data_IF_109713503287
#
_entry.id   IF_109713503287
#
_cell.length_a   1.000
_cell.length_b   1.000
_cell.length_c   1.000
_cell.angle_alpha   90.00
_cell.angle_beta   90.00
_cell.angle_gamma   90.00
#
_symmetry.space_group_name_H-M   'P 1'
#
loop_
_entity.id
_entity.type
_entity.pdbx_description
1 polymer ?
#
# COMPACT_ATOMS: atom_id res chain seq x y z
N UNK A 1 -15.30 6.89 -24.05
CA UNK A 1 -15.32 6.55 -22.75
C UNK A 1 -14.22 7.28 -21.77
N UNK A 2 -14.35 7.14 -20.02
CA UNK A 2 -13.64 7.56 -19.51
C UNK A 2 -11.95 6.95 -19.43
N UNK A 3 -11.30 7.01 -19.63
CA UNK A 3 -9.68 6.60 -19.27
C UNK A 3 -8.96 6.23 -17.85
N UNK A 4 -9.10 4.99 -17.54
CA UNK A 4 -8.60 4.79 -15.75
C UNK A 4 -7.12 4.63 -15.61
N UNK A 5 -6.34 4.52 -15.23
CA UNK A 5 -5.32 4.19 -14.99
C UNK A 5 -5.28 3.65 -13.56
N UNK A 6 -4.98 2.22 -13.17
CA UNK A 6 -4.89 1.77 -11.79
C UNK A 6 -3.39 1.47 -11.88
N UNK A 7 -2.41 2.22 -10.84
CA UNK A 7 -1.30 2.25 -10.63
C UNK A 7 -0.68 1.49 -9.71
N UNK A 8 0.50 1.00 -9.63
CA UNK A 8 1.37 -0.19 -8.38
C UNK A 8 0.10 -1.08 -7.88
N UNK A 9 -0.05 -2.11 -9.12
CA UNK A 9 -0.94 -3.33 -8.35
C UNK A 9 0.08 -4.27 -8.53
N UNK A 10 1.20 -4.76 -8.04
CA UNK A 10 2.03 -5.30 -8.08
C UNK A 10 1.27 -6.82 -7.27
N UNK A 11 0.56 -6.96 -6.85
CA UNK A 11 -0.09 -8.23 -6.33
C UNK A 11 -1.04 -8.65 -7.54
N UNK A 12 -1.18 -7.87 -8.33
CA UNK A 12 -2.16 -8.35 -9.83
C UNK A 12 -3.27 -8.78 -8.96
N UNK A 13 -4.22 -8.11 -8.13
CA UNK A 13 -5.48 -8.12 -7.42
C UNK A 13 -6.60 -7.39 -7.67
N UNK A 14 -6.26 -6.39 -8.83
CA UNK A 14 -7.48 -5.40 -8.98
C UNK A 14 -8.73 -5.63 -9.26
N UNK A 15 -8.63 -6.95 -10.06
CA UNK A 15 -9.48 -7.29 -10.67
C UNK A 15 -10.19 -8.35 -9.75
N UNK A 16 -10.00 -8.64 -8.40
CA UNK A 16 -11.05 -9.58 -7.38
C UNK A 16 -11.75 -8.64 -6.68
N UNK A 17 -11.15 -7.29 -7.04
CA UNK A 17 -12.06 -6.25 -6.31
C UNK A 17 -13.13 -5.10 -6.84
N UNK A 18 -12.79 -5.63 -8.43
CA UNK A 18 -12.98 -5.11 -9.31
C UNK A 18 -14.09 -5.37 -10.65
N UNK A 19 -15.65 -5.09 -10.87
CA UNK A 19 -16.26 -6.14 -12.09
C UNK A 19 -15.96 -5.29 -12.62
N UNK A 20 -14.70 -5.65 -14.25
CA UNK A 20 -14.14 -5.01 -14.90
C UNK A 20 -15.70 -4.97 -15.66
N UNK A 21 -16.33 -5.97 -16.35
CA UNK A 21 -17.72 -6.34 -16.79
C UNK A 21 -18.94 -5.30 -16.68
N UNK A 22 -19.24 -5.30 -15.85
CA UNK A 22 -19.79 -3.82 -15.02
C UNK A 22 -19.55 -2.67 -15.62
N UNK A 23 -18.41 -2.34 -15.42
CA UNK A 23 -17.62 -1.29 -15.98
C UNK A 23 -17.59 -0.95 -17.59
N UNK A 24 -17.64 -1.89 -18.14
CA UNK A 24 -17.37 -1.89 -19.89
C UNK A 24 -18.51 -1.16 -20.10
N UNK A 25 -18.32 -0.70 -21.55
CA UNK A 25 -18.99 0.79 -21.82
C UNK A 25 -19.22 2.21 -21.30
N UNK A 26 -18.57 1.98 -20.19
CA UNK A 26 -18.23 3.83 -19.64
C UNK A 26 -16.77 3.95 -19.29
N UNK A 27 -16.00 2.94 -18.71
CA UNK A 27 -14.66 3.17 -18.61
C UNK A 27 -13.71 2.17 -19.48
N UNK A 28 -12.77 2.46 -19.95
CA UNK A 28 -11.50 1.97 -20.37
C UNK A 28 -10.79 1.91 -19.39
N UNK A 29 -10.32 0.26 -18.86
CA UNK A 29 -9.40 0.74 -17.50
C UNK A 29 -8.20 -0.41 -17.84
N UNK A 30 -6.74 0.35 -17.67
CA UNK A 30 -5.77 -0.06 -17.75
C UNK A 30 -4.77 -0.17 -16.31
N UNK A 31 -4.44 -1.53 -16.25
CA UNK A 31 -3.30 -1.97 -14.56
C UNK A 31 -2.44 -1.89 -14.92
N UNK A 32 -1.54 -1.34 -14.43
CA UNK A 32 -0.42 -1.22 -14.20
C UNK A 32 0.27 -2.21 -13.01
N UNK A 33 0.91 -3.14 -13.25
CA UNK A 33 1.38 -4.15 -12.58
C UNK A 33 2.73 -3.52 -12.04
N UNK A 34 3.33 -3.36 -12.98
CA UNK A 34 4.81 -2.81 -12.38
C UNK A 34 5.38 -1.44 -12.28
N UNK A 35 6.38 -0.93 -11.63
CA UNK A 35 6.56 0.53 -11.49
C UNK A 35 7.15 1.05 -12.83
N UNK A 36 6.58 2.14 -12.91
CA UNK A 36 7.38 3.13 -14.03
C UNK A 36 8.84 3.40 -14.09
N UNK A 37 9.94 3.00 -14.94
CA UNK A 37 11.58 3.78 -14.96
C UNK A 37 11.94 4.76 -13.97
N UNK A 38 10.93 5.41 -14.89
CA UNK A 38 11.24 7.19 -14.45
C UNK A 38 9.73 7.98 -14.20
N UNK A 39 9.87 9.51 -14.52
CA UNK A 39 8.96 10.28 -14.66
C UNK A 39 8.64 10.33 -15.91
N UNK A 40 9.43 10.29 -17.08
CA UNK A 40 9.48 10.25 -18.57
C UNK A 40 8.40 9.28 -19.21
N UNK A 41 8.78 8.51 -18.27
CA UNK A 41 8.16 6.99 -18.60
C UNK A 41 6.28 6.99 -18.36
N UNK A 42 5.99 7.45 -16.87
CA UNK A 42 5.60 7.77 -16.46
C UNK A 42 4.48 8.44 -17.27
N UNK A 43 4.75 9.81 -17.79
CA UNK A 43 4.38 10.95 -18.73
C UNK A 43 3.43 10.19 -20.00
N UNK A 44 4.78 9.26 -20.58
CA UNK A 44 4.38 8.65 -21.82
C UNK A 44 2.98 7.80 -21.67
N UNK A 45 3.33 7.48 -20.73
CA UNK A 45 2.08 5.79 -20.58
C UNK A 45 1.04 6.56 -20.09
N UNK A 46 0.91 7.09 -19.30
CA UNK A 46 -0.28 7.98 -18.67
C UNK A 46 -1.01 9.21 -19.51
N UNK A 47 -0.26 9.58 -20.37
CA UNK A 47 -0.64 10.39 -21.25
C UNK A 47 -2.40 10.61 -21.50
N UNK A 48 -2.91 9.41 -22.11
CA UNK A 48 -4.22 9.45 -22.38
C UNK A 48 -5.27 9.61 -21.59
N UNK A 49 -4.86 9.17 -19.82
CA UNK A 49 -5.47 8.84 -18.77
C UNK A 49 -6.49 10.50 -18.27
N UNK A 50 -7.75 10.21 -17.66
CA UNK A 50 -8.44 11.25 -17.27
C UNK A 50 -8.31 10.47 -15.91
N UNK A 51 -8.05 9.44 -15.28
CA UNK A 51 -8.29 9.71 -14.01
C UNK A 51 -7.06 8.47 -13.55
N UNK A 52 -6.76 8.54 -12.53
CA UNK A 52 -5.40 7.62 -11.84
C UNK A 52 -6.14 7.03 -10.70
N UNK A 53 -5.76 5.84 -10.13
CA UNK A 53 -6.30 5.17 -8.73
C UNK A 53 -4.82 5.24 -8.39
N UNK A 54 -5.03 5.79 -7.95
CA UNK A 54 -2.75 5.36 -7.43
C UNK A 54 -2.87 4.70 -5.78
N UNK A 55 -1.81 3.78 -5.55
CA UNK A 55 -1.60 3.23 -4.19
C UNK A 55 -0.89 3.92 -3.55
N UNK A 56 -1.44 4.47 -2.35
CA UNK A 56 -0.33 4.92 -1.19
C UNK A 56 0.78 5.86 -2.09
N UNK A 57 1.53 6.10 -1.38
CA UNK A 57 3.03 6.53 -1.93
C UNK A 57 3.66 5.97 -2.90
N UNK A 58 3.50 4.81 -3.79
CA UNK A 58 4.40 4.04 -4.26
C UNK A 58 4.46 5.00 -5.51
N UNK A 59 3.86 5.38 -6.22
CA UNK A 59 4.01 6.29 -7.50
C UNK A 59 3.70 8.18 -7.36
N UNK A 60 4.88 8.82 -7.40
CA UNK A 60 4.69 10.27 -7.26
C UNK A 60 4.06 10.62 -7.91
N UNK A 61 3.08 11.19 -7.88
CA UNK A 61 2.01 12.09 -8.50
C UNK A 61 2.74 14.06 -8.15
N UNK A 62 3.95 13.90 -8.91
CA UNK A 62 4.40 15.24 -8.42
C UNK A 62 4.03 16.58 -9.55
N UNK A 63 4.56 17.49 -9.77
CA UNK A 63 4.16 18.78 -10.47
C UNK A 63 3.96 18.60 -11.71
N UNK A 64 5.41 18.43 -11.99
CA UNK A 64 5.36 17.73 -13.34
C UNK A 64 4.76 16.87 -14.10
N UNK A 65 4.15 15.97 -13.61
CA UNK A 65 3.30 15.16 -14.07
C UNK A 65 2.42 15.47 -13.74
N UNK A 66 1.47 16.37 -13.02
CA UNK A 66 0.52 16.83 -12.85
C UNK A 66 0.01 17.78 -13.84
N UNK A 67 1.10 18.67 -14.15
CA UNK A 67 1.16 19.71 -15.26
C UNK A 67 1.07 19.35 -17.20
N UNK A 68 1.85 18.11 -17.06
CA UNK A 68 1.55 17.74 -18.63
C UNK A 68 0.64 16.56 -18.61
N UNK A 69 0.10 15.57 -17.62
CA UNK A 69 -1.23 15.18 -17.61
C UNK A 69 -2.15 16.03 -18.69
N UNK A 70 -2.24 16.65 -19.54
CA UNK A 70 -3.16 17.23 -20.13
C UNK A 70 -4.68 17.20 -19.91
N UNK A 71 -4.82 15.84 -19.96
CA UNK A 71 -6.31 15.13 -19.98
C UNK A 71 -6.86 14.53 -18.53
N UNK A 72 -5.89 14.42 -17.81
CA UNK A 72 -5.93 14.47 -16.35
C UNK A 72 -7.23 15.52 -15.36
N UNK A 73 -7.96 14.49 -14.90
CA UNK A 73 -9.83 15.18 -14.30
C UNK A 73 -9.56 14.58 -12.72
N UNK A 74 -8.75 13.80 -12.60
CA UNK A 74 -9.44 12.79 -11.18
C UNK A 74 -8.38 11.52 -10.78
N UNK A 75 -7.74 11.79 -9.52
CA UNK A 75 -6.63 11.16 -9.02
C UNK A 75 -7.85 10.44 -7.76
N UNK A 76 -7.60 9.59 -7.39
CA UNK A 76 -7.88 8.82 -6.27
C UNK A 76 -6.80 8.07 -5.83
N UNK A 77 -6.14 7.97 -4.12
CA UNK A 77 -5.93 7.87 -3.46
C UNK A 77 -6.28 6.33 -2.40
N UNK A 78 -5.46 4.92 -2.29
CA UNK A 78 -6.27 4.46 -1.33
C UNK A 78 -5.18 5.36 0.17
N UNK A 79 -6.54 5.01 0.55
CA UNK A 79 -6.13 6.18 2.26
C UNK A 79 -6.77 7.43 1.90
N UNK A 80 -7.22 8.13 3.38
CA UNK A 80 -7.16 9.51 3.14
C UNK A 80 -5.92 10.25 3.31
N UNK A 81 -5.14 10.07 2.90
CA UNK A 81 -4.08 11.02 3.13
C UNK A 81 -2.58 10.27 1.96
N UNK A 82 -1.96 11.09 1.00
CA UNK A 82 -1.37 10.84 0.31
C UNK A 82 -0.25 12.15 0.04
N UNK A 83 0.84 12.26 0.42
CA UNK A 83 2.32 12.76 0.74
C UNK A 83 2.61 13.31 -0.93
N UNK A 84 2.79 12.31 -1.65
CA UNK A 84 3.05 12.07 -2.87
C UNK A 84 2.40 12.62 -4.31
N UNK A 85 1.32 13.03 -3.43
CA UNK A 85 0.82 14.03 -4.54
C UNK A 85 0.77 15.57 -4.08
N UNK A 86 0.98 16.15 -5.38
CA UNK A 86 1.21 17.91 -5.60
C UNK A 86 -0.19 18.40 -5.28
N UNK A 87 -0.89 18.52 -4.30
CA UNK A 87 -1.97 19.02 -4.62
C UNK A 87 -2.09 20.34 -4.63
N UNK A 88 -1.69 21.19 -4.64
CA UNK A 88 -1.28 22.54 -4.76
C UNK A 88 -1.51 22.82 -6.19
N UNK A 89 -0.69 22.15 -6.97
CA UNK A 89 -1.16 21.78 -8.46
C UNK A 89 -2.37 20.81 -9.02
N UNK A 90 -2.61 20.10 -8.90
CA UNK A 90 -4.22 19.54 -8.63
C UNK A 90 -4.83 20.14 -8.56
N UNK A 91 -5.45 21.06 -7.64
CA UNK A 91 -6.62 22.61 -7.65
C UNK A 91 -6.07 23.45 -8.36
N UNK A 92 -5.01 23.56 -8.93
CA UNK A 92 -4.36 25.13 -9.73
C UNK A 92 -5.45 24.03 -11.11
N UNK A 93 -5.11 23.26 -11.58
CA UNK A 93 -5.76 22.68 -12.74
C UNK A 93 -6.87 21.91 -12.48
N UNK A 94 -7.23 22.29 -11.35
CA UNK A 94 -8.79 22.08 -11.32
C UNK A 94 -9.44 20.33 -10.76
N UNK A 95 -8.38 19.34 -11.10
CA UNK A 95 -7.98 18.45 -11.01
C UNK A 95 -9.02 18.01 -9.31
N UNK A 96 -9.89 16.86 -9.46
CA UNK A 96 -10.58 16.15 -8.19
C UNK A 96 -9.56 15.57 -7.85
N UNK A 97 -9.28 15.68 -6.27
CA UNK A 97 -8.17 14.80 -5.50
C UNK A 97 -9.18 14.16 -4.40
N UNK A 98 -9.80 12.43 -4.23
CA UNK A 98 -10.40 12.04 -3.44
C UNK A 98 -9.45 10.69 -3.06
N UNK A 99 -9.33 10.54 -1.93
CA UNK A 99 -9.07 9.24 -0.85
C UNK A 99 -9.88 8.81 -0.52
N UNK A 100 -9.90 7.53 -0.02
CA UNK A 100 -10.54 6.38 0.25
C UNK A 100 -10.32 5.98 1.96
N UNK A 101 -11.46 5.53 2.83
CA UNK A 101 -11.67 5.22 4.42
C UNK A 101 -10.14 3.83 3.75
N UNK A 102 -9.77 3.78 5.01
CA UNK A 102 -7.98 2.90 5.03
C UNK A 102 -8.88 1.54 6.63
N UNK A 103 -8.79 0.66 6.27
CA UNK A 103 -8.51 -0.39 7.35
C UNK A 103 -7.68 -0.77 8.01
N UNK A 104 -7.67 0.05 9.32
CA UNK A 104 -5.42 -0.05 9.88
C UNK A 104 -5.79 -1.27 10.69
N UNK A 105 -6.58 -2.51 10.74
CA UNK A 105 -6.22 -3.77 11.27
C UNK A 105 -5.16 -4.51 10.44
N UNK A 106 -4.75 -4.56 9.51
CA UNK A 106 -3.47 -5.36 8.86
C UNK A 106 -2.06 -5.05 9.43
N UNK A 107 -1.92 -3.70 9.56
CA UNK A 107 -0.78 -3.16 9.92
C UNK A 107 -0.68 -3.78 11.51
N UNK A 108 -1.19 -3.48 12.64
CA UNK A 108 -0.89 -4.59 13.92
C UNK A 108 -0.66 -5.58 13.51
N UNK A 109 -1.80 -6.45 12.83
CA UNK A 109 -1.51 -7.70 12.74
C UNK A 109 -0.31 -8.23 11.78
N UNK A 110 0.14 -8.01 10.77
CA UNK A 110 1.72 -7.78 10.15
C UNK A 110 2.52 -7.88 11.15
N UNK A 111 2.36 -6.74 11.84
CA UNK A 111 3.81 -6.09 13.37
C UNK A 111 3.63 -7.32 14.30
N UNK A 112 2.68 -7.37 14.72
CA UNK A 112 2.55 -8.69 15.25
C UNK A 112 3.09 -10.59 15.23
N UNK A 113 2.97 -10.43 13.56
CA UNK A 113 3.47 -11.76 13.21
C UNK A 113 5.17 -11.75 12.74
N UNK A 114 5.55 -10.10 12.70
CA UNK A 114 6.83 -10.29 12.23
C UNK A 114 7.89 -10.15 13.89
N UNK A 115 7.29 -9.73 14.81
CA UNK A 115 7.41 -10.02 16.94
C UNK A 115 7.11 -11.39 17.10
N UNK A 116 6.59 -11.99 16.52
CA UNK A 116 6.46 -13.43 17.16
C UNK A 116 7.40 -14.05 16.21
N UNK A 117 7.65 -14.15 14.67
CA UNK A 117 8.44 -14.78 13.41
C UNK A 117 9.75 -14.21 14.42
N UNK A 118 10.39 -13.71 14.83
CA UNK A 118 11.33 -12.90 15.36
C UNK A 118 11.92 -13.71 16.60
N UNK A 119 11.07 -13.44 17.79
CA UNK A 119 10.49 -13.71 18.69
C UNK A 119 10.99 -15.65 18.91
N UNK A 120 10.46 -16.61 17.75
CA UNK A 120 10.47 -17.85 17.71
C UNK A 120 11.33 -18.66 16.67
N UNK A 121 11.85 -17.85 16.37
CA UNK A 121 13.04 -17.97 14.90
C UNK A 121 12.31 -19.01 13.98
N UNK A 122 10.90 -18.34 13.09
CA UNK A 122 10.31 -19.25 12.28
C UNK A 122 10.62 -19.26 11.47
N UNK A 123 11.64 -17.89 10.57
CA UNK A 123 12.32 -18.37 9.84
C UNK A 123 13.40 -19.33 9.65
N UNK A 124 14.02 -19.72 10.51
CA UNK A 124 15.00 -20.62 10.86
C UNK A 124 14.51 -22.08 10.85
N UNK A 125 13.56 -22.17 11.96
CA UNK A 125 13.40 -23.37 12.07
C UNK A 125 12.56 -24.15 10.53
N UNK A 126 11.59 -22.97 9.67
CA UNK A 126 10.60 -23.69 8.69
C UNK A 126 12.04 -23.99 7.82
N UNK A 127 13.31 -23.03 7.28
CA UNK A 127 14.10 -23.72 6.44
C UNK A 127 14.61 -24.64 7.06
N UNK A 128 15.19 -25.21 8.45
CA UNK A 128 15.57 -26.26 8.96
C UNK A 128 14.76 -27.42 8.99
N UNK A 129 13.24 -27.15 8.41
CA UNK A 129 12.73 -28.76 8.64
C UNK A 129 12.76 -28.69 6.79
N UNK A 130 12.55 -28.05 6.38
CA UNK A 130 12.78 -28.34 4.77
C UNK A 130 13.97 -28.78 4.61
N UNK A 131 15.46 -28.93 5.11
CA UNK A 131 16.47 -29.50 5.05
C UNK A 131 16.58 -31.16 6.19
N UNK A 132 15.33 -31.08 6.61
CA UNK A 132 14.95 -32.34 7.48
C UNK A 132 15.55 -32.29 9.06
N UNK A 133 15.84 -30.78 9.86
CA UNK A 133 15.83 -30.75 10.73
C UNK A 133 15.14 -30.62 11.88
N UNK A 134 14.96 -30.53 13.09
CA UNK A 134 13.84 -30.55 14.04
C UNK A 134 14.45 -29.82 15.03
N UNK A 135 13.61 -28.52 15.14
CA UNK A 135 13.98 -28.03 17.15
C UNK A 135 15.29 -27.51 17.15
N UNK A 136 15.74 -27.02 16.07
CA UNK A 136 17.18 -26.27 16.09
C UNK A 136 17.36 -25.10 16.99
N UNK A 137 16.74 -24.49 16.95
CA UNK A 137 16.81 -23.04 17.60
C UNK A 137 16.02 -23.08 19.17
N UNK A 138 16.30 -21.90 19.98
CA UNK A 138 15.42 -21.68 20.99
C UNK A 138 14.83 -20.39 20.91
N UNK A 139 13.68 -20.20 21.09
CA UNK A 139 13.33 -18.79 21.10
C UNK A 139 12.88 -17.80 22.39
N UNK A 140 12.53 -16.86 22.03
CA UNK A 140 12.43 -15.93 23.41
C UNK A 140 11.05 -15.73 23.72
N UNK A 141 10.70 -16.01 24.79
CA UNK A 141 9.23 -15.77 25.60
C UNK A 141 9.05 -14.42 25.70
N UNK A 142 8.19 -13.44 25.62
CA UNK A 142 7.48 -12.33 24.70
C UNK A 142 7.22 -12.20 27.01
N UNK A 143 6.12 -12.82 27.46
CA UNK A 143 5.87 -12.59 28.79
C UNK A 143 7.54 -11.73 29.84
N UNK A 144 6.91 -10.92 30.66
CA UNK A 144 8.07 -9.66 31.43
C UNK A 144 9.08 -8.97 30.07
N UNK A 145 8.74 -9.35 28.95
CA UNK A 145 10.04 -8.43 27.99
C UNK A 145 9.40 -7.13 27.79
N UNK A 146 10.07 -5.85 27.79
CA UNK A 146 9.14 -4.54 27.40
C UNK A 146 9.28 -4.36 26.26
N UNK A 147 7.96 -4.12 25.56
CA UNK A 147 7.91 -3.54 24.24
C UNK A 147 8.35 -2.06 24.31
N UNK A 148 8.81 -1.65 23.20
CA UNK A 148 9.24 -0.23 22.69
C UNK A 148 8.46 0.27 21.92
N UNK A 149 7.80 1.19 21.97
CA UNK A 149 6.96 2.00 20.82
C UNK A 149 7.17 3.50 20.61
N UNK A 150 7.26 3.17 19.05
CA UNK A 150 7.54 5.22 18.74
C UNK A 150 6.57 5.51 18.04
N UNK A 151 5.94 6.00 18.48
CA UNK A 151 4.48 6.84 18.58
C UNK A 151 3.08 5.95 18.69
N UNK A 152 2.47 6.62 19.49
CA UNK A 152 1.28 5.98 19.76
C UNK A 152 0.01 6.55 19.49
N UNK A 153 0.12 6.29 18.37
CA UNK A 153 -1.27 6.36 17.56
C UNK A 153 -2.10 5.80 16.93
N UNK A 154 -3.32 5.43 16.59
CA UNK A 154 -4.31 3.93 16.02
C UNK A 154 -3.64 3.13 15.85
N UNK A 155 -2.12 2.93 15.24
CA UNK A 155 -2.18 1.81 14.95
C UNK A 155 -0.94 1.20 16.22
N UNK A 156 0.08 1.76 16.92
CA UNK A 156 0.93 1.75 17.97
C UNK A 156 0.12 1.86 19.34
N UNK A 157 -1.26 2.26 19.46
CA UNK A 157 -2.14 2.05 20.44
C UNK A 157 -2.73 0.56 20.56
N UNK A 158 -2.95 -0.06 19.29
CA UNK A 158 -3.48 -1.48 18.80
C UNK A 158 -2.46 -2.47 19.34
N UNK A 159 -1.28 -2.42 18.91
CA UNK A 159 -0.14 -2.97 18.93
C UNK A 159 0.18 -3.30 20.46
N UNK A 160 0.47 -2.19 21.36
CA UNK A 160 0.37 -1.64 22.58
C UNK A 160 -0.03 -2.67 23.42
N UNK A 161 -1.86 -2.54 23.24
CA UNK A 161 -2.94 -3.45 23.82
C UNK A 161 -2.25 -5.10 23.27
N UNK A 162 -2.12 -5.16 22.34
CA UNK A 162 -1.96 -6.92 22.32
C UNK A 162 -0.57 -7.33 22.94
N UNK A 163 0.15 -6.08 23.42
CA UNK A 163 1.59 -6.98 24.09
C UNK A 163 1.63 -6.98 25.29
N UNK A 164 0.34 -6.29 25.55
CA UNK A 164 0.07 -6.30 27.64
C UNK A 164 -1.07 -7.86 27.47
N UNK A 165 -1.40 -8.55 26.43
CA UNK A 165 -1.99 -9.30 26.27
C UNK A 165 -0.99 -10.34 26.05
N UNK A 166 0.04 -10.16 25.86
CA UNK A 166 1.03 -11.18 25.85
C UNK A 166 2.23 -10.86 27.24
N UNK A 167 1.91 -10.52 28.36
CA UNK A 167 2.20 -10.03 29.47
C UNK A 167 3.36 -8.97 29.51
N UNK A 168 3.83 -8.69 28.34
CA UNK A 168 4.98 -7.19 27.76
C UNK A 168 4.42 -6.61 28.70
#
# INVERSE_FOLDING_TARGET
MLKVAILDDYQKVSEQFINIEKLSGKYEIKIFSEPFVDEADALEQLSDFEALLVMRERTPITKNLIENLTKLKFIITSGLRNKSIDLDTAKKRKIIVSGTESNLNPTPELTWALILGLARNLKEEIDNMYQGYWQTTIGVELKGKILGLIGLGKVGSQVAKIGKAFGM
#
